data_IF_635870821327
#
_entry.id   IF_635870821327
#
_cell.length_a   1.000
_cell.length_b   1.000
_cell.length_c   1.000
_cell.angle_alpha   90.00
_cell.angle_beta   90.00
_cell.angle_gamma   90.00
#
_symmetry.space_group_name_H-M   'P 1'
#
loop_
_entity.id
_entity.type
_entity.pdbx_description
1 polymer ?
#
# COMPACT_ATOMS: atom_id res chain seq x y z
N UNK A 1 22.37 -11.42 -18.33
CA UNK A 1 21.43 -10.57 -17.47
C UNK A 1 20.04 -11.33 -18.32
N UNK A 2 20.32 -11.76 -19.51
CA UNK A 2 18.59 -11.79 -20.26
C UNK A 2 17.98 -13.55 -19.75
N UNK A 3 19.66 -14.17 -19.57
CA UNK A 3 18.73 -15.80 -18.85
C UNK A 3 17.79 -15.73 -17.71
N UNK A 4 18.53 -14.77 -16.63
CA UNK A 4 17.59 -14.72 -15.62
C UNK A 4 16.23 -13.47 -15.50
N UNK A 5 16.08 -12.64 -16.74
CA UNK A 5 14.75 -12.44 -17.56
C UNK A 5 13.53 -13.51 -17.55
N UNK A 6 14.11 -14.31 -18.83
CA UNK A 6 13.74 -15.62 -19.07
C UNK A 6 13.14 -16.67 -18.27
N UNK A 7 13.89 -16.43 -16.99
CA UNK A 7 13.72 -17.44 -15.41
C UNK A 7 12.25 -16.92 -15.15
N UNK A 8 12.50 -15.77 -14.69
CA UNK A 8 11.32 -14.52 -14.26
C UNK A 8 10.04 -15.11 -14.83
N UNK A 9 10.17 -14.30 -16.61
CA UNK A 9 8.88 -14.39 -17.27
C UNK A 9 8.07 -15.87 -16.87
N UNK A 10 9.04 -17.27 -16.88
CA UNK A 10 8.63 -18.48 -16.90
C UNK A 10 7.91 -18.75 -15.50
N UNK A 11 8.42 -18.38 -14.29
CA UNK A 11 8.31 -17.93 -12.81
C UNK A 11 6.66 -17.51 -12.82
N UNK A 12 6.78 -16.14 -13.59
CA UNK A 12 5.59 -15.26 -13.78
C UNK A 12 4.19 -16.07 -14.44
N UNK A 13 4.89 -16.70 -15.84
CA UNK A 13 3.74 -17.70 -16.42
C UNK A 13 3.19 -18.68 -15.47
N UNK A 14 4.12 -19.40 -15.03
CA UNK A 14 3.39 -20.54 -13.94
C UNK A 14 3.00 -20.01 -12.59
N UNK A 15 3.27 -18.72 -12.08
CA UNK A 15 2.28 -18.29 -11.02
C UNK A 15 0.82 -18.06 -11.50
N UNK A 16 0.93 -17.47 -12.74
CA UNK A 16 -0.38 -16.85 -13.53
C UNK A 16 -1.00 -17.50 -13.44
N UNK A 17 -0.42 -19.23 -14.26
CA UNK A 17 -1.25 -20.05 -14.40
C UNK A 17 -2.03 -20.46 -12.95
N UNK A 18 -1.10 -20.77 -11.95
CA UNK A 18 -1.66 -21.35 -10.72
C UNK A 18 -2.59 -20.21 -10.20
N UNK A 19 -2.55 -18.78 -10.59
CA UNK A 19 -3.68 -17.82 -9.93
C UNK A 19 -4.61 -18.30 -10.76
N UNK A 20 -5.14 -18.32 -12.25
CA UNK A 20 -5.88 -19.17 -12.78
C UNK A 20 -6.88 -20.07 -12.61
N UNK A 21 -5.86 -21.40 -12.10
CA UNK A 21 -6.37 -22.41 -11.42
C UNK A 21 -7.09 -22.57 -10.10
N UNK A 22 -6.17 -22.18 -9.35
CA UNK A 22 -6.89 -22.23 -8.32
C UNK A 22 -7.69 -20.74 -7.62
N UNK A 23 -7.28 -19.37 -8.02
CA UNK A 23 -7.49 -17.57 -7.84
C UNK A 23 -9.05 -17.54 -7.79
N UNK A 24 -9.58 -18.78 -8.41
CA UNK A 24 -11.36 -18.92 -8.10
C UNK A 24 -11.45 -19.42 -6.83
N UNK A 25 -10.89 -20.14 -6.54
CA UNK A 25 -11.52 -21.48 -5.27
C UNK A 25 -11.17 -20.71 -3.97
N UNK A 26 -9.43 -19.74 -4.13
CA UNK A 26 -8.83 -18.92 -2.82
C UNK A 26 -9.78 -17.62 -2.79
N UNK A 27 -10.46 -17.28 -4.02
CA UNK A 27 -10.99 -16.19 -3.99
C UNK A 27 -12.63 -16.61 -3.10
N UNK A 28 -13.17 -17.64 -3.69
CA UNK A 28 -14.23 -18.19 -2.73
C UNK A 28 -14.38 -18.13 -1.95
N UNK A 29 -13.25 -18.88 -1.09
CA UNK A 29 -13.14 -19.38 0.25
C UNK A 29 -12.77 -18.01 0.80
N UNK A 30 -12.30 -16.67 0.43
CA UNK A 30 -12.11 -15.90 1.23
C UNK A 30 -13.36 -14.99 1.18
N UNK A 31 -14.35 -14.66 0.61
CA UNK A 31 -15.02 -14.59 0.26
C UNK A 31 -16.15 -14.89 1.23
N UNK A 32 -16.40 -16.55 1.41
CA UNK A 32 -17.15 -17.47 2.32
C UNK A 32 -16.30 -16.75 3.94
N UNK A 33 -14.95 -16.77 4.51
CA UNK A 33 -14.95 -16.38 5.42
C UNK A 33 -14.60 -15.21 5.91
N UNK A 34 -15.11 -14.20 4.80
CA UNK A 34 -15.04 -12.51 5.24
C UNK A 34 -16.82 -12.57 4.73
N UNK A 35 -17.74 -13.46 4.94
CA UNK A 35 -19.50 -13.34 4.99
C UNK A 35 -20.29 -11.73 5.38
N UNK A 36 -19.12 -12.19 6.89
CA UNK A 36 -19.97 -11.26 8.24
C UNK A 36 -19.87 -9.91 7.44
N UNK A 37 -18.67 -9.47 6.84
CA UNK A 37 -18.61 -8.33 6.28
C UNK A 37 -19.04 -7.69 4.94
N UNK A 38 -19.68 -8.42 4.10
CA UNK A 38 -20.13 -8.39 2.91
C UNK A 38 -21.86 -8.28 3.27
N UNK A 39 -22.19 -7.04 2.50
CA UNK A 39 -23.44 -6.12 2.34
C UNK A 39 -24.65 -6.93 1.69
N UNK A 40 -25.32 -7.69 2.07
CA UNK A 40 -26.56 -8.02 0.60
C UNK A 40 -27.49 -7.29 1.53
N UNK A 41 -28.45 -7.16 -0.27
CA UNK A 41 -28.55 -7.15 -1.13
C UNK A 41 -26.97 -6.29 -1.75
N UNK A 42 -26.64 -6.73 -3.17
CA UNK A 42 -25.17 -5.89 -3.35
C UNK A 42 -26.01 -5.23 -4.99
N UNK A 43 -26.63 -4.30 -4.28
CA UNK A 43 -27.71 -3.27 -5.29
C UNK A 43 -26.76 -1.98 -5.34
N UNK A 44 -26.95 -2.06 -6.63
CA UNK A 44 -25.84 -0.43 -6.94
C UNK A 44 -26.10 1.02 -5.64
N UNK A 45 -27.45 0.61 -5.84
CA UNK A 45 -27.70 2.18 -4.50
C UNK A 45 -27.10 1.88 -3.27
N UNK A 46 -27.03 0.60 -2.72
CA UNK A 46 -26.03 0.74 -1.34
C UNK A 46 -24.63 0.44 -1.89
N UNK A 47 -24.22 0.03 -3.30
CA UNK A 47 -22.91 0.65 -3.27
C UNK A 47 -22.71 1.78 -3.12
N UNK A 48 -23.05 2.70 -3.78
CA UNK A 48 -22.75 4.17 -3.93
C UNK A 48 -23.13 4.53 -2.39
N UNK A 49 -24.06 4.48 -1.43
CA UNK A 49 -24.13 4.51 -0.02
C UNK A 49 -22.81 4.48 0.63
N UNK A 50 -22.40 3.13 0.84
CA UNK A 50 -21.33 2.52 1.22
C UNK A 50 -20.00 3.34 0.84
N UNK A 51 -19.81 3.50 -0.66
CA UNK A 51 -18.61 4.32 -0.50
C UNK A 51 -18.64 5.62 -0.63
N UNK A 52 -19.72 6.27 -0.30
CA UNK A 52 -19.97 7.92 0.05
C UNK A 52 -20.24 7.60 1.49
N UNK A 53 -20.16 6.81 2.68
CA UNK A 53 -20.27 6.88 3.91
C UNK A 53 -18.61 6.60 3.74
N UNK A 54 -18.15 5.55 3.42
CA UNK A 54 -16.70 5.10 3.54
C UNK A 54 -15.29 6.86 3.40
N UNK A 55 -15.94 7.37 2.55
CA UNK A 55 -15.46 8.58 1.98
C UNK A 55 -15.40 9.52 3.18
N UNK A 56 -16.99 9.76 3.61
CA UNK A 56 -17.25 10.78 4.99
C UNK A 56 -16.66 10.16 5.86
N UNK A 57 -16.09 8.96 6.24
CA UNK A 57 -15.57 8.55 7.61
C UNK A 57 -14.62 8.33 7.08
N UNK A 58 -14.10 8.40 6.32
CA UNK A 58 -12.35 8.76 6.01
C UNK A 58 -11.99 10.05 6.08
N UNK A 59 -12.58 11.00 5.75
CA UNK A 59 -12.59 12.51 6.08
C UNK A 59 -12.35 13.45 7.34
N UNK A 60 -13.52 12.08 8.00
CA UNK A 60 -13.95 12.41 9.40
C UNK A 60 -12.97 12.10 10.83
N UNK A 61 -11.84 10.90 10.15
CA UNK A 61 -11.22 10.53 10.56
C UNK A 61 -9.41 11.31 10.66
N UNK A 62 -9.55 12.00 9.57
CA UNK A 62 -8.06 13.13 9.29
C UNK A 62 -7.54 13.87 10.37
N UNK A 63 -8.82 14.73 10.98
CA UNK A 63 -8.63 15.67 12.02
C UNK A 63 -7.55 14.77 13.17
N UNK A 64 -8.27 13.70 14.01
CA UNK A 64 -7.72 12.90 14.95
C UNK A 64 -6.38 12.29 13.95
N UNK A 65 -6.11 12.16 13.14
CA UNK A 65 -4.78 11.41 12.66
C UNK A 65 -3.65 12.76 11.77
N UNK A 66 -4.16 13.69 11.62
CA UNK A 66 -3.03 14.89 11.69
C UNK A 66 -2.71 15.10 13.52
N UNK A 67 -3.70 15.09 14.53
CA UNK A 67 -3.19 15.38 15.70
C UNK A 67 -1.96 14.48 16.12
N UNK A 68 -1.73 12.75 16.12
CA UNK A 68 -1.41 11.94 16.11
C UNK A 68 0.02 11.85 15.22
N UNK A 69 -0.08 12.28 14.36
CA UNK A 69 1.27 12.98 13.47
C UNK A 69 1.82 14.24 13.82
N UNK A 70 1.60 14.91 14.40
CA UNK A 70 1.94 15.72 15.02
C UNK A 70 2.62 15.36 16.85
N UNK A 71 2.13 14.83 17.02
CA UNK A 71 2.80 13.73 18.26
C UNK A 71 4.12 13.10 17.96
N UNK A 72 4.08 12.46 17.08
CA UNK A 72 5.05 11.49 16.56
C UNK A 72 6.14 12.84 16.03
N UNK A 73 6.02 13.75 15.42
CA UNK A 73 6.70 15.19 14.31
C UNK A 73 7.25 15.37 15.86
N UNK A 74 6.81 15.54 17.04
CA UNK A 74 7.49 16.51 18.09
C UNK A 74 8.50 15.38 18.69
N UNK A 75 7.98 13.93 18.96
CA UNK A 75 8.92 13.07 19.54
C UNK A 75 9.99 12.76 18.02
N UNK A 76 10.04 12.93 17.32
CA UNK A 76 11.03 12.86 16.58
C UNK A 76 12.11 14.25 16.72
N UNK A 77 11.32 15.05 16.43
CA UNK A 77 12.11 16.56 17.23
C UNK A 77 12.47 16.49 18.20
N UNK A 78 11.67 15.78 19.05
CA UNK A 78 12.99 15.79 20.36
C UNK A 78 13.78 14.42 20.57
N UNK A 79 14.05 13.53 19.23
CA UNK A 79 14.92 12.86 19.52
C UNK A 79 16.60 13.55 18.72
N UNK A 80 15.99 14.35 17.72
CA UNK A 80 16.49 15.01 16.74
C UNK A 80 17.59 16.13 17.85
N UNK A 81 17.04 16.63 18.83
CA UNK A 81 17.87 17.64 19.94
C UNK A 81 18.87 16.76 20.69
N UNK A 82 18.12 15.59 21.17
CA UNK A 82 19.15 14.75 21.97
C UNK A 82 19.85 13.69 20.97
N UNK A 83 20.64 14.30 19.90
CA UNK A 83 21.30 13.77 18.79
C UNK A 83 22.36 12.53 19.45
N UNK A 84 22.73 12.72 21.04
CA UNK A 84 23.78 12.46 21.75
C UNK A 84 23.42 10.77 22.28
N UNK A 85 21.87 11.12 22.37
CA UNK A 85 21.47 9.42 23.00
C UNK A 85 20.69 8.50 21.60
N UNK A 86 21.16 9.15 20.98
CA UNK A 86 20.14 8.51 19.47
C UNK A 86 20.75 7.01 19.15
N UNK A 87 19.73 6.15 19.81
CA UNK A 87 19.67 4.44 19.71
C UNK A 87 19.82 4.06 18.13
N UNK A 88 20.88 3.39 17.97
CA UNK A 88 20.77 2.82 16.35
C UNK A 88 19.76 1.94 15.47
N UNK A 89 18.51 1.95 16.53
CA UNK A 89 17.18 1.56 16.27
C UNK A 89 16.27 2.13 15.57
N UNK A 90 16.10 3.53 17.08
CA UNK A 90 15.23 4.44 15.64
C UNK A 90 16.25 5.26 14.64
N UNK A 91 16.84 4.89 14.53
CA UNK A 91 18.06 5.03 13.10
C UNK A 91 17.55 4.67 12.40
N UNK A 92 17.77 3.25 12.34
CA UNK A 92 17.14 1.86 11.45
C UNK A 92 15.72 2.31 10.96
N UNK A 93 14.77 2.49 12.04
CA UNK A 93 13.28 2.81 11.53
C UNK A 93 13.08 3.86 10.49
N UNK A 94 13.85 4.91 10.86
CA UNK A 94 13.91 6.07 10.41
C UNK A 94 14.53 5.97 8.80
N UNK A 95 15.17 5.70 8.44
CA UNK A 95 16.09 4.77 7.28
C UNK A 95 15.04 3.93 6.50
N UNK A 96 14.71 3.27 6.92
CA UNK A 96 13.42 2.28 6.41
C UNK A 96 12.27 3.36 6.01
N UNK A 97 11.43 3.93 7.15
CA UNK A 97 10.52 4.90 6.39
C UNK A 97 10.60 5.49 4.97
N UNK A 98 12.39 6.86 5.68
CA UNK A 98 12.44 6.81 4.18
C UNK A 98 12.81 6.23 2.92
N UNK A 99 13.14 5.49 2.65
CA UNK A 99 13.40 4.32 1.69
C UNK A 99 12.07 4.16 0.95
N UNK A 100 11.15 3.38 2.35
CA UNK A 100 9.41 3.39 1.71
C UNK A 100 8.99 4.96 1.39
N UNK A 101 9.34 5.80 1.92
CA UNK A 101 8.49 6.83 1.12
C UNK A 101 9.36 7.39 -0.52
N UNK A 102 10.39 7.00 -0.50
CA UNK A 102 11.37 7.35 -1.88
C UNK A 102 10.42 5.81 -2.78
N UNK A 103 10.44 5.13 -2.42
CA UNK A 103 9.56 3.94 -3.07
C UNK A 103 8.23 4.12 -3.61
N UNK A 104 8.01 4.85 -2.48
CA UNK A 104 6.35 5.79 -3.17
C UNK A 104 6.11 6.68 -4.22
N UNK A 105 6.69 7.13 -3.65
CA UNK A 105 7.31 8.22 -4.84
C UNK A 105 7.77 8.33 -6.24
N UNK A 106 8.50 7.95 -6.31
CA UNK A 106 9.06 6.78 -8.01
C UNK A 106 7.65 5.57 -8.33
N UNK A 107 6.99 5.21 -7.80
CA UNK A 107 5.94 4.72 -7.98
C UNK A 107 4.87 5.64 -8.41
N UNK A 108 5.03 6.63 -7.26
CA UNK A 108 3.71 7.74 -8.32
C UNK A 108 4.13 8.74 -9.37
N UNK A 109 5.54 8.61 -9.80
CA UNK A 109 6.11 8.86 -11.08
C UNK A 109 5.99 8.16 -11.85
N UNK A 110 6.18 6.67 -11.94
CA UNK A 110 5.62 5.69 -12.55
C UNK A 110 4.22 6.12 -13.39
N UNK A 111 3.29 5.99 -12.42
CA UNK A 111 2.17 6.29 -12.57
C UNK A 111 1.65 7.74 -13.56
N UNK A 112 2.58 8.65 -13.19
CA UNK A 112 1.82 10.07 -13.45
C UNK A 112 2.69 9.96 -14.81
N UNK A 113 3.62 9.09 -15.30
CA UNK A 113 4.66 8.88 -16.39
C UNK A 113 3.74 7.87 -17.10
N UNK A 114 2.50 7.58 -17.10
CA UNK A 114 1.30 6.53 -17.88
C UNK A 114 2.30 4.91 -18.33
N UNK A 115 2.63 4.82 -16.39
CA UNK A 115 3.18 3.62 -16.68
C UNK A 115 4.72 3.15 -17.44
N UNK A 116 5.04 3.82 -17.60
CA UNK A 116 6.69 3.63 -18.18
C UNK A 116 7.58 3.25 -17.48
N UNK A 117 7.91 2.29 -17.13
CA UNK A 117 8.80 1.81 -16.53
C UNK A 117 10.53 1.96 -16.61
N UNK A 118 10.59 2.73 -18.13
CA UNK A 118 11.89 2.44 -18.21
C UNK A 118 12.75 4.61 -18.35
N UNK A 119 12.05 5.24 -18.05
CA UNK A 119 12.00 6.48 -18.21
C UNK A 119 11.27 7.54 -18.82
N UNK A 120 11.41 8.72 -19.14
CA UNK A 120 10.78 9.83 -20.41
C UNK A 120 11.17 8.93 -21.68
N UNK A 121 9.71 8.80 -22.36
CA UNK A 121 10.11 9.08 -24.06
C UNK A 121 10.73 10.05 -24.19
N UNK A 122 11.76 10.16 -24.52
CA UNK A 122 12.57 11.11 -25.47
C UNK A 122 11.90 10.91 -27.19
#
# INVERSE_FOLDING_TARGET
>A
MASKLHQLQSKACQASQFVAKHGSNYYRQLLEQNKQYIQEPPTVEKCNLLSKQLFYTRLASIPGRTESFWKELDYAKNLWKNRKDLKVEDAGIAALFGLECFAWFCGGEIVGRGFTFTGYYV
#
